data_IF_765424616298
#
_entry.id   IF_765424616298
#
_cell.length_a   1.000
_cell.length_b   1.000
_cell.length_c   1.000
_cell.angle_alpha   90.00
_cell.angle_beta   90.00
_cell.angle_gamma   90.00
#
_symmetry.space_group_name_H-M   'P 1'
#
loop_
_entity.id
_entity.type
_entity.pdbx_description
1 polymer ?
#
# COMPACT_ATOMS: atom_id res chain seq x y z
N UNK A 1 -13.40 5.09 64.91
CA UNK A 1 -12.63 3.94 63.77
C UNK A 1 -12.77 4.44 62.22
N UNK A 2 -12.03 4.98 62.15
CA UNK A 2 -11.47 5.46 60.62
C UNK A 2 -10.85 4.74 59.90
N UNK A 3 -11.22 4.12 58.87
CA UNK A 3 -10.73 3.11 57.74
C UNK A 3 -10.42 3.58 56.56
N UNK A 4 -8.93 3.76 56.29
CA UNK A 4 -8.26 3.76 55.12
C UNK A 4 -8.01 3.54 54.15
N UNK A 5 -9.20 3.93 52.96
CA UNK A 5 -9.06 3.21 51.72
C UNK A 5 -7.64 3.43 50.97
N UNK A 6 -6.76 2.34 50.86
CA UNK A 6 -5.30 2.45 50.57
C UNK A 6 -5.62 2.48 48.82
N UNK A 7 -6.18 3.45 48.34
CA UNK A 7 -5.44 3.19 46.49
C UNK A 7 -4.43 3.05 45.88
N UNK A 8 -4.04 1.60 45.51
CA UNK A 8 -3.10 0.95 45.01
C UNK A 8 -3.36 1.42 43.37
N UNK A 9 -2.58 2.54 43.16
CA UNK A 9 -1.99 3.02 41.62
C UNK A 9 -1.12 2.10 40.93
N UNK A 10 -2.09 1.07 40.14
CA UNK A 10 -1.35 0.45 39.25
C UNK A 10 -0.74 1.27 38.05
N UNK A 11 0.21 1.46 37.94
CA UNK A 11 1.24 1.82 36.55
C UNK A 11 1.82 0.93 35.50
N UNK A 12 0.53 0.59 34.82
CA UNK A 12 0.84 -0.03 33.51
C UNK A 12 2.35 0.45 32.77
N UNK A 13 3.43 -0.03 33.16
CA UNK A 13 4.37 0.07 32.00
C UNK A 13 4.35 -0.71 30.87
N UNK A 14 4.33 0.17 29.99
CA UNK A 14 4.47 0.11 28.76
C UNK A 14 5.56 -0.35 27.79
N UNK A 15 6.22 -1.34 28.68
CA UNK A 15 7.97 -2.06 27.98
C UNK A 15 7.37 -1.99 26.11
N UNK A 16 7.08 -1.43 25.57
CA UNK A 16 8.64 -1.02 24.66
C UNK A 16 9.67 -1.70 24.56
N UNK A 17 9.45 -2.96 23.90
CA UNK A 17 10.83 -3.44 23.61
C UNK A 17 12.23 -2.56 23.00
N UNK A 18 12.48 -2.09 23.63
CA UNK A 18 13.87 -0.90 23.54
C UNK A 18 14.69 -1.78 23.72
N UNK A 19 15.49 -2.30 22.71
CA UNK A 19 16.84 -3.42 22.94
C UNK A 19 17.87 -2.62 23.70
N UNK A 20 18.04 -3.37 24.88
CA UNK A 20 19.28 -3.13 25.52
C UNK A 20 20.38 -2.75 24.99
N UNK A 21 20.70 -1.20 25.84
CA UNK A 21 21.84 -0.61 25.15
C UNK A 21 22.62 -1.46 25.90
N UNK A 22 24.29 -2.26 25.55
CA UNK A 22 25.38 -2.33 26.25
C UNK A 22 25.80 -3.42 24.95
N UNK A 23 26.72 -4.04 25.54
CA UNK A 23 28.11 -4.80 25.37
C UNK A 23 27.48 -6.02 25.01
N UNK A 24 26.96 -6.87 23.86
CA UNK A 24 26.74 -7.87 23.48
C UNK A 24 27.67 -8.88 22.56
N UNK A 25 27.80 -10.02 23.78
CA UNK A 25 28.78 -11.34 23.19
C UNK A 25 28.31 -11.79 22.08
N UNK A 26 29.14 -12.03 21.35
CA UNK A 26 28.66 -12.59 19.97
C UNK A 26 29.61 -14.12 19.84
N UNK A 27 30.54 -14.44 20.87
CA UNK A 27 31.29 -15.02 21.26
C UNK A 27 32.66 -15.28 20.41
N UNK A 28 32.92 -14.97 19.11
CA UNK A 28 34.33 -14.47 18.07
C UNK A 28 34.06 -12.85 18.71
N UNK A 29 33.22 -12.20 18.92
CA UNK A 29 33.69 -10.22 18.77
C UNK A 29 32.56 -10.34 20.02
N UNK A 30 32.26 -8.86 20.25
CA UNK A 30 31.89 -7.99 21.38
C UNK A 30 31.29 -6.78 20.48
N UNK A 31 29.87 -6.87 20.15
CA UNK A 31 28.96 -5.83 19.68
C UNK A 31 28.94 -4.50 20.95
N UNK A 32 29.37 -3.52 20.71
CA UNK A 32 28.84 -2.10 21.50
C UNK A 32 28.08 -1.44 21.12
N UNK A 33 26.89 -1.21 21.44
CA UNK A 33 25.52 -0.54 21.68
C UNK A 33 25.01 0.46 21.88
N UNK A 34 26.03 1.05 22.12
CA UNK A 34 25.90 2.02 23.96
C UNK A 34 25.54 3.26 22.91
N UNK A 35 26.49 3.01 21.64
CA UNK A 35 26.70 4.84 20.85
C UNK A 35 25.87 4.33 19.28
N UNK A 36 24.78 5.31 19.19
CA UNK A 36 24.12 4.84 18.14
C UNK A 36 23.81 5.65 17.38
N UNK A 37 24.05 6.09 15.66
CA UNK A 37 24.03 7.29 15.18
C UNK A 37 22.59 7.76 15.17
N UNK A 38 22.50 9.06 15.47
CA UNK A 38 20.48 9.23 15.24
C UNK A 38 20.34 9.62 13.71
N UNK A 39 21.45 9.87 12.85
CA UNK A 39 20.25 9.78 11.65
C UNK A 39 20.25 8.08 10.63
N UNK A 40 19.45 7.56 11.76
CA UNK A 40 19.06 5.95 11.14
C UNK A 40 17.68 5.95 10.84
N UNK A 41 17.41 5.41 9.81
CA UNK A 41 16.48 5.26 9.35
C UNK A 41 15.76 3.92 8.79
N UNK A 42 14.57 3.61 8.76
CA UNK A 42 13.62 2.54 8.73
C UNK A 42 13.90 2.09 7.02
N UNK A 43 14.95 1.05 6.91
CA UNK A 43 15.11 0.68 5.17
C UNK A 43 13.30 0.32 4.22
N UNK A 44 12.83 -0.34 5.13
CA UNK A 44 11.06 -0.27 4.47
C UNK A 44 9.97 1.44 4.43
N UNK A 45 9.99 1.94 3.63
CA UNK A 45 9.50 2.51 3.36
C UNK A 45 8.30 2.74 2.32
N UNK A 46 7.59 1.75 2.15
CA UNK A 46 6.60 1.67 0.99
C UNK A 46 5.58 0.06 1.47
N UNK A 47 4.40 0.06 1.46
CA UNK A 47 3.44 -0.62 1.59
C UNK A 47 2.82 -0.84 0.67
N UNK A 48 2.76 -2.13 -0.18
CA UNK A 48 2.48 -2.75 -1.29
C UNK A 48 1.25 -3.41 -0.79
N UNK A 49 0.40 -3.47 -1.91
CA UNK A 49 -0.88 -4.08 -1.89
C UNK A 49 -1.33 -4.99 -3.13
N UNK A 50 -1.98 -6.02 -2.92
CA UNK A 50 -1.54 -6.89 -3.69
C UNK A 50 -3.28 -8.28 -4.11
N UNK A 51 -3.72 -8.56 -4.80
CA UNK A 51 -3.83 -9.86 -4.61
C UNK A 51 -3.59 -11.06 -5.56
N UNK A 52 -4.19 -12.03 -4.77
CA UNK A 52 -3.79 -13.58 -5.62
C UNK A 52 -3.90 -13.91 -6.97
N UNK A 53 -4.91 -13.73 -7.71
CA UNK A 53 -5.73 -13.97 -8.85
C UNK A 53 -6.12 -15.25 -8.25
N UNK A 54 -6.07 -15.75 -7.27
CA UNK A 54 -6.33 -17.31 -7.36
C UNK A 54 -6.65 -17.49 -5.87
N UNK A 55 -7.55 -19.01 -5.37
CA UNK A 55 -7.79 -19.17 -4.16
C UNK A 55 -6.75 -19.32 -3.20
N UNK A 56 -6.81 -19.61 -1.66
CA UNK A 56 -6.06 -19.57 -0.81
C UNK A 56 -4.94 -20.50 -0.89
N UNK A 57 -5.57 -21.96 -1.14
CA UNK A 57 -4.60 -22.57 -1.08
C UNK A 57 -3.46 -22.77 -2.01
N UNK A 58 -4.17 -22.79 -3.43
CA UNK A 58 -2.93 -22.13 -4.52
C UNK A 58 -2.34 -21.17 -4.62
N UNK A 59 -2.93 -20.22 -3.76
CA UNK A 59 -2.08 -18.76 -3.53
C UNK A 59 -1.05 -19.42 -2.49
N UNK A 60 -1.28 -19.75 -1.40
CA UNK A 60 -0.21 -20.39 -0.26
C UNK A 60 0.72 -20.95 -0.65
N UNK A 61 0.74 -22.33 -1.96
CA UNK A 61 1.63 -22.90 -2.71
C UNK A 61 2.33 -22.01 -3.38
N UNK A 62 1.81 -21.34 -4.11
CA UNK A 62 2.59 -20.29 -4.84
C UNK A 62 3.87 -19.48 -4.27
N UNK A 63 3.04 -18.94 -3.19
CA UNK A 63 3.81 -17.29 -2.40
C UNK A 63 5.12 -18.72 -1.39
N UNK A 64 4.84 -19.41 -1.19
CA UNK A 64 5.84 -20.47 -0.71
C UNK A 64 7.26 -21.31 -1.31
N UNK A 65 6.47 -21.44 -2.23
CA UNK A 65 7.92 -21.36 -3.37
C UNK A 65 8.84 -21.20 -3.64
N UNK A 66 9.61 -21.13 -4.54
CA UNK A 66 11.00 -20.32 -4.74
C UNK A 66 10.99 -19.12 -5.40
N UNK A 67 10.00 -19.39 -6.74
CA UNK A 67 9.52 -18.24 -7.60
C UNK A 67 9.46 -16.95 -7.19
N UNK A 68 8.17 -16.56 -6.44
CA UNK A 68 7.77 -15.37 -6.04
C UNK A 68 7.13 -15.47 -4.40
N UNK A 69 7.35 -14.47 -3.54
CA UNK A 69 6.81 -14.80 -2.30
C UNK A 69 6.01 -13.04 -1.82
N UNK A 70 5.83 -13.13 -0.86
CA UNK A 70 5.01 -11.96 0.04
C UNK A 70 4.94 -12.07 1.24
N UNK A 71 5.26 -11.25 2.23
CA UNK A 71 5.21 -10.85 3.55
C UNK A 71 4.06 -11.50 4.14
N UNK A 72 3.22 -11.29 3.73
CA UNK A 72 1.78 -11.79 4.64
C UNK A 72 0.96 -12.33 3.15
N UNK A 73 -0.30 -13.03 4.03
CA UNK A 73 -1.05 -13.39 3.09
C UNK A 73 -2.19 -13.75 3.98
N UNK A 74 -3.64 -12.69 3.36
CA UNK A 74 -4.86 -12.91 4.30
C UNK A 74 -6.06 -13.56 3.15
N UNK A 75 -6.58 -14.67 4.23
CA UNK A 75 -7.72 -15.01 3.07
C UNK A 75 -9.13 -14.35 2.88
N UNK A 76 -9.39 -14.50 2.04
CA UNK A 76 -10.76 -13.87 2.11
C UNK A 76 -11.72 -14.14 3.22
N UNK A 77 -11.96 -15.26 3.91
CA UNK A 77 -12.04 -15.26 4.81
C UNK A 77 -11.37 -15.70 6.21
N UNK A 78 -10.58 -14.68 6.91
CA UNK A 78 -9.73 -15.21 7.86
C UNK A 78 -10.67 -15.80 8.73
N UNK A 79 -9.44 -17.29 9.18
CA UNK A 79 -10.35 -17.74 10.64
C UNK A 79 -9.85 -16.80 11.82
N UNK A 80 -10.38 -17.20 12.66
CA UNK A 80 -10.98 -16.10 14.03
C UNK A 80 -11.15 -17.50 15.44
N UNK A 81 -10.39 -18.02 15.71
CA UNK A 81 -10.42 -18.89 16.57
C UNK A 81 -10.44 -18.49 17.93
N UNK A 82 -10.03 -17.39 18.12
CA UNK A 82 -9.97 -16.44 19.41
C UNK A 82 -10.81 -15.31 19.27
N UNK A 83 -11.66 -15.40 18.40
CA UNK A 83 -11.95 -13.72 18.01
C UNK A 83 -11.15 -13.21 17.50
N UNK A 84 -9.88 -13.06 16.73
CA UNK A 84 -8.59 -12.62 16.18
C UNK A 84 -8.67 -13.08 14.70
N UNK A 85 -8.37 -12.22 14.12
CA UNK A 85 -8.14 -12.86 12.37
C UNK A 85 -6.80 -13.09 12.21
N UNK A 86 -7.29 -14.40 11.75
CA UNK A 86 -5.70 -15.08 11.49
C UNK A 86 -4.85 -14.75 10.17
N UNK A 87 -3.78 -14.35 9.98
CA UNK A 87 -3.18 -13.41 8.98
C UNK A 87 -2.01 -14.73 9.05
N UNK A 88 -1.58 -15.20 7.62
CA UNK A 88 -0.64 -15.82 7.24
C UNK A 88 0.83 -15.02 7.17
N UNK A 89 1.97 -14.72 7.84
CA UNK A 89 3.41 -14.32 7.44
C UNK A 89 4.18 -15.19 6.57
N UNK A 90 4.27 -15.17 5.76
CA UNK A 90 5.11 -16.02 4.52
C UNK A 90 6.89 -15.61 4.56
N UNK A 91 7.48 -14.75 4.82
CA UNK A 91 8.31 -13.73 5.22
C UNK A 91 8.43 -12.67 5.89
N UNK A 92 9.49 -13.14 6.93
CA UNK A 92 9.71 -12.02 7.56
C UNK A 92 10.08 -10.61 7.00
N UNK A 93 9.51 -9.66 7.78
CA UNK A 93 9.75 -8.25 7.61
C UNK A 93 11.87 -7.87 7.67
N UNK A 94 12.10 -8.60 8.24
CA UNK A 94 14.11 -8.14 8.29
C UNK A 94 14.38 -8.71 7.01
N UNK A 95 13.81 -9.56 5.98
CA UNK A 95 13.76 -10.17 4.52
C UNK A 95 13.10 -9.58 3.69
N UNK A 96 13.82 -9.95 2.29
CA UNK A 96 12.84 -9.23 1.42
C UNK A 96 12.34 -10.22 0.63
N UNK A 97 11.05 -10.01 0.06
CA UNK A 97 10.00 -11.03 -0.90
C UNK A 97 9.75 -10.77 -1.64
N UNK A 98 9.73 -11.49 -3.07
CA UNK A 98 9.83 -10.93 -4.35
C UNK A 98 8.44 -10.98 -4.35
N UNK A 99 7.76 -9.62 -4.47
CA UNK A 99 6.16 -9.25 -4.85
C UNK A 99 6.32 -8.50 -5.61
N UNK A 100 6.88 -7.26 -5.58
CA UNK A 100 6.92 -6.03 -6.98
C UNK A 100 7.14 -6.45 -8.05
N UNK A 101 8.04 -7.79 -8.26
CA UNK A 101 8.99 -7.58 -9.36
C UNK A 101 9.72 -6.35 -10.21
N UNK A 102 9.48 -6.39 -11.69
CA UNK A 102 10.03 -4.67 -11.85
C UNK A 102 8.90 -3.81 -11.73
N UNK A 103 9.15 -2.97 -11.34
CA UNK A 103 8.78 -1.84 -10.76
C UNK A 103 9.29 -0.05 -10.46
N UNK A 104 8.33 0.46 -10.27
CA UNK A 104 9.18 1.97 -9.85
C UNK A 104 8.11 2.39 -9.08
N UNK A 105 8.62 3.39 -8.17
CA UNK A 105 7.77 4.65 -7.25
C UNK A 105 8.71 5.64 -6.88
N UNK A 106 8.02 6.55 -6.95
CA UNK A 106 8.83 7.79 -6.54
C UNK A 106 10.43 8.06 -6.85
N UNK A 107 11.31 7.57 -7.68
CA UNK A 107 12.23 7.58 -8.14
C UNK A 107 13.32 6.18 -7.67
N UNK A 108 12.67 5.43 -7.47
CA UNK A 108 13.01 4.09 -7.14
C UNK A 108 12.70 2.92 -7.68
N UNK A 109 13.10 1.91 -8.14
CA UNK A 109 13.05 1.05 -9.21
C UNK A 109 13.09 -0.75 -8.42
N UNK A 110 13.97 -0.37 -7.38
CA UNK A 110 13.87 -1.20 -6.12
C UNK A 110 12.90 -1.55 -5.25
N UNK A 111 11.44 -1.89 -5.30
CA UNK A 111 10.65 -1.71 -4.13
C UNK A 111 10.70 -3.00 -3.64
N UNK A 112 11.14 -4.05 -3.83
CA UNK A 112 11.26 -5.48 -3.05
C UNK A 112 12.33 -5.07 -1.98
N UNK A 113 13.26 -4.60 -2.14
CA UNK A 113 14.26 -3.80 -1.18
C UNK A 113 13.83 -3.28 0.20
N UNK A 114 12.60 -2.42 -0.02
CA UNK A 114 12.40 -1.53 0.38
C UNK A 114 11.12 -1.50 0.75
N UNK A 115 10.11 -2.42 0.27
CA UNK A 115 9.00 -2.56 0.64
C UNK A 115 8.70 -4.25 1.79
N UNK A 116 7.47 -3.82 2.39
CA UNK A 116 5.99 -4.97 2.58
C UNK A 116 5.36 -5.17 2.23
N UNK A 117 5.07 -6.57 1.12
CA UNK A 117 3.87 -7.20 0.13
C UNK A 117 2.56 -7.70 1.31
N UNK A 118 1.40 -7.04 1.20
CA UNK A 118 0.11 -7.95 1.24
C UNK A 118 -0.43 -8.26 -0.05
N UNK A 119 -0.49 -9.69 0.17
CA UNK A 119 -1.27 -10.33 -0.46
C UNK A 119 -2.77 -10.60 0.06
N UNK A 120 -3.66 -10.27 -0.68
CA UNK A 120 -5.23 -10.70 -0.50
C UNK A 120 -6.01 -11.75 -1.13
N UNK A 121 -6.00 -13.13 -0.71
CA UNK A 121 -6.71 -14.02 -1.70
C UNK A 121 -8.21 -13.74 -2.70
N UNK A 122 -7.64 -13.53 -3.54
CA UNK A 122 -9.33 -12.61 -4.72
C UNK A 122 -8.97 -13.15 -6.02
N UNK A 123 -9.76 -13.73 -6.67
CA UNK A 123 -10.10 -14.27 -7.70
C UNK A 123 -9.44 -13.25 -9.00
N UNK A 124 -9.42 -12.05 -8.80
CA UNK A 124 -9.18 -10.78 -9.35
C UNK A 124 -9.83 -10.92 -10.48
N UNK A 125 -9.98 -10.70 -11.75
CA UNK A 125 -10.84 -10.48 -12.94
C UNK A 125 -10.93 -11.47 -13.79
N UNK A 126 -12.01 -11.62 -14.61
CA UNK A 126 -12.65 -12.24 -15.29
C UNK A 126 -12.71 -11.46 -16.17
N UNK A 127 -12.87 -12.21 -18.07
CA UNK A 127 -13.24 -11.21 -18.95
C UNK A 127 -14.40 -11.89 -19.44
N UNK A 128 -15.68 -11.08 -19.76
CA UNK A 128 -16.69 -11.27 -20.18
C UNK A 128 -17.04 -10.66 -21.32
N UNK A 129 -17.57 -10.62 -22.71
CA UNK A 129 -17.64 -10.33 -23.35
C UNK A 129 -16.64 -8.97 -24.03
N UNK A 130 -15.41 -8.78 -23.29
CA UNK A 130 -14.46 -8.50 -23.54
C UNK A 130 -14.07 -7.12 -22.65
N UNK A 131 -15.38 -7.40 -21.53
CA UNK A 131 -14.99 -6.45 -20.27
C UNK A 131 -14.30 -7.34 -19.54
N UNK A 132 -13.73 -6.38 -18.10
CA UNK A 132 -13.05 -7.19 -17.24
C UNK A 132 -14.31 -6.96 -15.89
N UNK A 133 -14.62 -7.69 -15.47
CA UNK A 133 -15.37 -8.13 -14.30
C UNK A 133 -14.45 -8.17 -13.39
N UNK A 134 -13.70 -7.33 -12.07
CA UNK A 134 -13.30 -8.01 -10.89
C UNK A 134 -13.88 -8.19 -10.00
N UNK A 135 -13.38 -9.01 -9.26
CA UNK A 135 -14.01 -9.72 -7.80
C UNK A 135 -13.75 -8.71 -6.61
N UNK A 136 -14.98 -8.50 -5.75
CA UNK A 136 -15.20 -7.71 -4.58
C UNK A 136 -14.21 -8.54 -3.50
N UNK A 137 -13.75 -7.51 -2.62
CA UNK A 137 -13.29 -8.14 -1.07
C UNK A 137 -14.25 -8.31 -0.48
N UNK A 138 -13.72 -9.78 0.27
CA UNK A 138 -14.61 -9.89 1.79
C UNK A 138 -14.48 -9.10 2.88
N UNK A 139 -16.06 -8.32 3.31
CA UNK A 139 -15.72 -7.37 4.21
C UNK A 139 -14.65 -8.33 5.29
N UNK A 140 -14.38 -9.30 5.43
CA UNK A 140 -13.91 -9.53 6.98
C UNK A 140 -12.46 -9.70 6.75
N UNK A 141 -12.16 -9.99 5.00
CA UNK A 141 -10.48 -10.07 4.94
C UNK A 141 -10.08 -8.40 5.11
N UNK A 142 -11.27 -7.41 4.63
CA UNK A 142 -10.51 -6.06 5.04
C UNK A 142 -10.64 -5.82 6.69
N UNK A 143 -11.43 -6.13 6.72
CA UNK A 143 -11.17 -6.34 8.87
C UNK A 143 -10.16 -6.42 8.95
N UNK A 144 -9.59 -7.54 8.77
CA UNK A 144 -8.34 -8.17 8.98
C UNK A 144 -6.88 -7.63 8.37
N UNK A 145 -6.80 -6.49 7.33
CA UNK A 145 -6.29 -6.19 7.05
C UNK A 145 -5.84 -4.76 7.62
N UNK A 146 -6.49 -4.21 8.08
CA UNK A 146 -6.64 -2.78 8.65
C UNK A 146 -5.80 -2.91 9.65
N UNK A 147 -5.79 -3.78 10.73
CA UNK A 147 -4.89 -3.78 11.80
C UNK A 147 -3.59 -4.01 11.56
N UNK A 148 -3.20 -4.92 10.69
CA UNK A 148 -1.77 -4.88 10.04
C UNK A 148 -1.26 -3.79 9.36
N UNK A 149 -1.84 -3.12 8.48
CA UNK A 149 -1.47 -2.20 7.54
C UNK A 149 -1.16 -1.48 9.24
N UNK A 150 -1.61 -0.64 9.49
CA UNK A 150 -1.66 -0.05 10.53
C UNK A 150 -0.42 0.28 11.98
N UNK A 151 -0.11 -1.16 12.04
CA UNK A 151 1.43 -2.05 12.93
C UNK A 151 1.99 -1.52 11.82
N UNK A 152 2.08 -2.01 10.33
CA UNK A 152 3.13 -1.72 9.56
C UNK A 152 3.71 -0.53 9.14
N UNK A 153 2.33 -0.03 8.64
CA UNK A 153 2.80 1.91 9.11
C UNK A 153 3.24 2.87 9.83
N UNK A 154 2.82 2.38 11.14
CA UNK A 154 3.49 2.87 12.56
C UNK A 154 4.76 2.76 13.13
N UNK A 155 5.17 1.27 12.62
CA UNK A 155 6.63 0.78 13.21
C UNK A 155 7.76 1.43 11.86
N UNK A 156 7.11 1.33 11.02
CA UNK A 156 8.11 2.05 9.52
C UNK A 156 8.10 3.48 9.16
N UNK A 157 7.12 4.06 9.66
CA UNK A 157 6.96 5.51 9.83
C UNK A 157 6.85 5.32 8.34
N UNK A 158 5.49 4.78 7.53
CA UNK A 158 5.57 4.94 5.98
C UNK A 158 4.29 6.12 6.02
N UNK A 159 4.76 7.28 4.59
CA UNK A 159 3.81 8.03 4.28
C UNK A 159 2.60 7.38 3.70
N UNK A 160 1.93 8.15 3.65
CA UNK A 160 0.44 7.82 3.13
C UNK A 160 0.48 7.62 1.43
N UNK A 161 1.04 8.14 1.01
CA UNK A 161 1.70 8.20 -0.24
C UNK A 161 2.25 7.23 -0.61
N UNK A 162 3.23 6.17 0.06
CA UNK A 162 3.94 5.11 -0.14
C UNK A 162 2.69 3.79 0.27
N UNK A 163 1.69 3.90 0.63
CA UNK A 163 0.63 2.67 0.37
C UNK A 163 0.00 2.69 -1.11
N UNK A 164 0.20 1.48 -1.87
CA UNK A 164 -0.01 1.62 -3.03
C UNK A 164 -0.29 0.54 -3.63
N UNK A 165 -0.84 0.39 -4.59
CA UNK A 165 -1.31 -1.14 -5.45
C UNK A 165 0.12 -1.12 -6.34
N UNK A 166 0.17 -2.62 -6.47
CA UNK A 166 0.99 -2.99 -6.98
C UNK A 166 0.92 -2.44 -8.85
N UNK A 167 -0.57 -2.07 -9.43
CA UNK A 167 -0.75 -1.79 -10.31
C UNK A 167 -0.32 0.01 -10.66
N UNK A 168 -0.14 0.94 -9.49
CA UNK A 168 0.29 1.84 -8.98
C UNK A 168 2.70 1.95 -9.32
N UNK A 169 2.72 1.13 -8.65
CA UNK A 169 4.08 0.74 -9.35
C UNK A 169 4.64 0.00 -10.67
N UNK A 170 3.64 -0.91 -11.27
CA UNK A 170 3.95 -1.37 -12.16
C UNK A 170 2.77 -1.86 -13.21
N UNK A 171 2.59 -0.06 -14.03
CA UNK A 171 0.96 0.10 -14.61
C UNK A 171 1.14 -0.86 -16.00
N UNK A 172 2.41 -1.40 -16.51
CA UNK A 172 2.27 -2.18 -17.79
C UNK A 172 2.09 -3.45 -17.51
N UNK A 173 1.89 -4.20 -16.41
CA UNK A 173 1.97 -5.38 -16.07
C UNK A 173 1.28 -5.98 -14.94
N UNK A 174 0.67 -4.90 -14.44
CA UNK A 174 -0.47 -5.52 -13.22
C UNK A 174 -1.58 -4.49 -13.19
N UNK A 175 -2.97 -5.36 -12.60
CA UNK A 175 -3.73 -4.68 -12.48
C UNK A 175 -4.52 -4.57 -10.66
N UNK A 176 -3.51 -5.50 -10.24
CA UNK A 176 -3.75 -5.86 -8.56
C UNK A 176 -3.81 -4.61 -7.88
N UNK A 177 -4.47 -4.08 -6.48
CA UNK A 177 -5.58 -4.78 -6.28
C UNK A 177 -6.64 -5.04 -7.60
N UNK A 178 -6.88 -3.87 -8.20
CA UNK A 178 -8.13 -3.46 -8.90
C UNK A 178 -8.66 -2.45 -8.45
N UNK A 179 -9.83 -1.87 -9.02
CA UNK A 179 -10.82 -1.05 -8.68
C UNK A 179 -12.06 -0.94 -7.59
N UNK A 180 -12.20 -2.48 -7.65
CA UNK A 180 -13.11 -2.90 -6.10
C UNK A 180 -12.24 -2.73 -4.98
N UNK A 181 -10.60 -2.83 -4.46
CA UNK A 181 -10.30 -2.56 -3.61
C UNK A 181 -10.39 -0.98 -2.97
N UNK A 182 -11.02 -1.08 -1.47
CA UNK A 182 -11.65 0.14 -0.95
C UNK A 182 -10.61 1.07 -0.14
N UNK A 183 -9.18 1.50 -1.36
CA UNK A 183 -8.87 2.81 -1.18
C UNK A 183 -9.41 3.95 0.03
N UNK A 184 -10.36 4.13 -0.59
CA UNK A 184 -10.93 5.35 -0.19
C UNK A 184 -11.71 5.57 1.52
N UNK A 185 -12.05 3.74 2.18
CA UNK A 185 -12.03 3.99 3.11
C UNK A 185 -10.90 3.21 4.07
N UNK A 186 -10.07 2.87 3.50
CA UNK A 186 -9.11 2.87 4.36
C UNK A 186 -8.20 4.11 4.14
N UNK A 187 -7.93 5.03 3.51
CA UNK A 187 -7.89 6.46 3.33
C UNK A 187 -8.43 7.12 4.35
N UNK A 188 -9.62 6.94 5.11
CA UNK A 188 -10.27 7.56 6.35
C UNK A 188 -10.07 6.97 7.64
N UNK A 189 -9.32 5.74 7.47
CA UNK A 189 -8.62 4.84 8.78
C UNK A 189 -7.28 5.68 8.88
N UNK A 190 -6.36 6.15 8.06
CA UNK A 190 -4.97 6.38 7.94
C UNK A 190 -4.35 5.45 7.07
N UNK A 191 -4.86 4.52 6.20
CA UNK A 191 -3.45 3.58 5.53
C UNK A 191 -4.27 4.02 4.19
N UNK A 192 -2.71 4.79 3.97
CA UNK A 192 -2.71 5.50 2.24
C UNK A 192 -3.51 6.47 1.85
N UNK A 193 -3.43 7.07 0.54
CA UNK A 193 -3.42 8.51 0.56
C UNK A 193 -4.45 9.02 -0.34
N UNK A 194 -5.68 9.83 0.07
CA UNK A 194 -6.46 10.02 -1.05
C UNK A 194 -6.71 11.45 -0.90
N UNK A 195 -7.25 11.83 -2.30
CA UNK A 195 -7.09 13.56 -2.31
C UNK A 195 -8.63 14.25 -1.34
N UNK A 196 -8.60 15.46 -1.09
CA UNK A 196 -9.48 16.22 -0.51
C UNK A 196 -10.48 16.66 -1.48
N UNK A 197 -11.75 15.97 -1.36
CA UNK A 197 -12.84 16.47 -2.23
C UNK A 197 -13.28 17.69 -2.39
N UNK A 198 -12.72 18.88 -1.18
CA UNK A 198 -12.59 19.90 -1.42
C UNK A 198 -11.86 20.94 -2.95
N UNK A 199 -10.76 20.04 -2.20
CA UNK A 199 -9.45 20.72 -3.73
C UNK A 199 -9.64 19.93 -4.77
N UNK A 200 -10.11 18.78 -4.97
CA UNK A 200 -10.69 17.98 -5.81
C UNK A 200 -11.77 19.01 -6.78
N UNK A 201 -12.94 19.24 -6.43
CA UNK A 201 -13.46 20.78 -6.82
C UNK A 201 -13.46 21.72 -7.00
N UNK A 202 -12.20 22.17 -6.50
CA UNK A 202 -11.58 23.53 -6.98
C UNK A 202 -10.95 23.13 -7.81
N UNK A 203 -9.78 22.44 -8.22
CA UNK A 203 -9.12 21.96 -9.45
C UNK A 203 -10.50 21.77 -10.65
N UNK A 204 -11.52 21.10 -10.57
CA UNK A 204 -12.22 21.17 -11.64
C UNK A 204 -12.91 22.41 -12.61
N UNK A 205 -13.40 23.32 -11.40
CA UNK A 205 -13.47 25.20 -11.26
C UNK A 205 -14.74 24.63 -12.16
N UNK A 206 -15.75 24.13 -12.10
CA UNK A 206 -17.07 24.26 -13.38
C UNK A 206 -16.72 23.85 -14.29
N UNK A 207 -15.60 22.82 -14.62
CA UNK A 207 -15.69 22.32 -16.17
C UNK A 207 -16.09 21.36 -16.10
N UNK A 208 -16.91 20.36 -17.04
CA UNK A 208 -17.16 19.16 -17.28
C UNK A 208 -16.28 18.12 -16.54
N UNK A 209 -16.80 17.41 -15.76
CA UNK A 209 -15.75 16.42 -15.20
C UNK A 209 -14.93 15.33 -16.71
N UNK A 210 -15.66 14.97 -17.24
CA UNK A 210 -15.18 14.37 -18.04
C UNK A 210 -15.17 14.75 -19.50
N UNK A 211 -14.63 16.05 -19.76
CA UNK A 211 -14.10 16.80 -20.90
C UNK A 211 -12.68 16.38 -20.96
N UNK A 212 -12.34 15.40 -22.29
CA UNK A 212 -11.29 15.55 -21.79
C UNK A 212 -9.67 16.87 -21.87
N UNK A 213 -8.46 16.54 -21.44
CA UNK A 213 -7.22 17.02 -21.04
C UNK A 213 -6.46 16.78 -21.92
N UNK A 214 -5.30 17.59 -22.10
CA UNK A 214 -4.11 17.22 -23.15
C UNK A 214 -3.06 16.13 -22.07
N UNK A 215 -2.81 14.57 -22.73
CA UNK A 215 -2.77 13.32 -22.19
C UNK A 215 -1.38 13.75 -21.49
N UNK A 216 0.12 14.24 -22.30
CA UNK A 216 1.23 14.73 -21.72
C UNK A 216 0.81 15.74 -20.50
N UNK A 217 0.01 16.70 -20.80
CA UNK A 217 -0.01 17.26 -19.11
C UNK A 217 -0.49 16.55 -17.82
N UNK A 218 -1.54 16.10 -18.27
CA UNK A 218 -2.11 14.74 -17.11
C UNK A 218 -0.75 14.00 -16.69
N UNK A 219 -0.15 13.05 -17.82
CA UNK A 219 1.14 12.52 -16.99
C UNK A 219 2.07 12.85 -16.47
N UNK A 220 2.34 14.26 -16.84
CA UNK A 220 3.36 15.10 -15.94
C UNK A 220 3.00 15.11 -14.24
N UNK A 221 1.73 15.43 -14.23
CA UNK A 221 1.26 15.43 -12.69
C UNK A 221 1.68 13.68 -12.07
N UNK A 222 1.48 12.92 -13.20
CA UNK A 222 1.37 11.84 -12.55
C UNK A 222 2.82 11.19 -11.98
N UNK A 223 3.76 12.27 -13.13
CA UNK A 223 5.39 11.48 -13.16
C UNK A 223 5.86 12.12 -11.50
N UNK A 224 5.35 13.28 -11.39
CA UNK A 224 5.57 14.26 -10.39
C UNK A 224 4.69 14.11 -8.51
N UNK A 225 3.94 12.70 -8.79
CA UNK A 225 3.28 11.96 -7.95
C UNK A 225 4.38 11.09 -7.95
N UNK A 226 4.78 10.14 -8.30
CA UNK A 226 5.29 9.16 -8.28
C UNK A 226 5.33 8.00 -9.44
N UNK A 227 4.56 7.97 -10.28
CA UNK A 227 4.16 7.18 -11.38
C UNK A 227 5.49 7.16 -12.02
N UNK A 228 6.05 5.94 -12.99
CA UNK A 228 6.85 5.60 -13.91
C UNK A 228 5.91 6.06 -15.34
N UNK A 229 6.70 7.37 -16.11
CA UNK A 229 6.50 7.66 -17.15
C UNK A 229 7.11 7.77 -18.08
N UNK A 230 7.82 6.71 -18.74
CA UNK A 230 8.53 6.96 -19.91
C UNK A 230 8.61 7.79 -21.17
N UNK A 231 9.79 8.74 -21.15
CA UNK A 231 9.80 9.56 -22.09
C UNK A 231 9.18 9.28 -23.76
N UNK A 232 9.44 8.28 -24.36
CA UNK A 232 8.80 7.64 -25.40
C UNK A 232 7.78 6.96 -25.26
N UNK A 233 6.59 6.96 -24.32
CA UNK A 233 5.59 6.19 -23.72
C UNK A 233 4.48 5.98 -24.93
N UNK A 234 4.29 5.11 -25.48
CA UNK A 234 3.13 5.03 -26.44
C UNK A 234 1.76 5.05 -26.06
N UNK A 235 0.88 5.43 -26.89
CA UNK A 235 -0.62 5.90 -26.57
C UNK A 235 -1.31 4.51 -25.50
N UNK A 236 -0.91 3.32 -26.19
CA UNK A 236 -1.32 2.87 -25.30
C UNK A 236 -0.58 2.19 -23.52
N UNK A 237 0.67 2.52 -23.52
CA UNK A 237 1.21 2.52 -22.38
C UNK A 237 0.69 3.73 -21.19
N UNK A 238 0.55 4.69 -22.22
CA UNK A 238 0.00 6.15 -21.15
C UNK A 238 -1.48 5.93 -20.84
N UNK A 239 -2.32 5.32 -21.90
CA UNK A 239 -3.57 4.56 -20.88
C UNK A 239 -3.49 3.79 -19.77
N UNK A 240 -2.72 2.85 -19.70
CA UNK A 240 -2.40 2.02 -18.38
C UNK A 240 -2.02 2.60 -17.59
N UNK A 241 -1.02 3.58 -17.68
CA UNK A 241 -0.84 4.50 -16.51
C UNK A 241 -1.97 5.70 -16.02
N UNK A 242 -2.68 5.89 -16.95
CA UNK A 242 -3.75 6.39 -16.68
C UNK A 242 -5.10 5.91 -15.88
N UNK A 243 -5.19 4.69 -16.40
CA UNK A 243 -5.73 3.50 -15.87
C UNK A 243 -5.54 3.17 -14.39
N UNK A 244 -4.04 2.60 -13.91
CA UNK A 244 -3.40 2.21 -13.08
C UNK A 244 -3.85 3.63 -11.52
N UNK A 245 -3.79 4.75 -11.84
CA UNK A 245 -4.33 5.73 -11.44
C UNK A 245 -5.65 5.90 -10.95
N UNK A 246 -6.67 5.53 -12.39
CA UNK A 246 -7.43 5.79 -12.04
C UNK A 246 -8.76 5.19 -11.22
N UNK A 247 -7.67 3.54 -11.26
CA UNK A 247 -8.55 2.34 -10.52
C UNK A 247 -7.94 2.47 -8.82
N UNK A 248 -7.11 3.40 -8.21
CA UNK A 248 -6.78 3.74 -7.22
C UNK A 248 -7.72 4.60 -6.63
N UNK A 249 -7.74 5.77 -7.34
CA UNK A 249 -8.17 6.95 -6.76
C UNK A 249 -9.45 7.86 -7.41
N UNK A 250 -9.93 6.97 -8.12
CA UNK A 250 -11.39 7.36 -9.42
C UNK A 250 -12.27 5.80 -9.89
N UNK A 251 -12.00 4.73 -8.57
CA UNK A 251 -12.79 3.48 -9.04
C UNK A 251 -14.10 3.59 -9.50
N UNK A 252 -14.94 4.81 -9.95
CA UNK A 252 -16.09 4.58 -10.93
C UNK A 252 -15.87 4.40 -12.15
N UNK A 253 -14.68 5.23 -12.43
CA UNK A 253 -14.77 5.04 -14.03
C UNK A 253 -13.13 5.31 -13.86
N UNK A 254 -12.26 3.87 -14.44
CA UNK A 254 -10.81 3.51 -14.89
C UNK A 254 -10.61 3.57 -16.45
N UNK A 255 -11.32 4.22 -17.11
CA UNK A 255 -11.10 3.97 -18.69
C UNK A 255 -9.40 4.38 -19.57
N UNK A 256 -9.20 4.97 -18.86
CA UNK A 256 -7.49 5.69 -19.52
C UNK A 256 -7.52 6.31 -19.68
N UNK A 257 -8.78 7.26 -20.17
CA UNK A 257 -8.85 8.44 -20.87
C UNK A 257 -7.96 9.59 -19.72
N UNK A 258 -7.58 10.61 -20.50
CA UNK A 258 -6.96 11.99 -19.74
C UNK A 258 -8.12 12.90 -19.78
N UNK A 259 -9.25 13.12 -18.47
CA UNK A 259 -10.04 13.77 -18.11
C UNK A 259 -10.32 14.93 -17.01
N UNK A 260 -10.99 16.08 -17.07
CA UNK A 260 -10.87 16.99 -15.96
C UNK A 260 -10.79 16.78 -14.52
N UNK A 261 -11.71 15.20 -14.40
CA UNK A 261 -11.64 15.13 -12.84
C UNK A 261 -10.61 14.63 -12.53
N UNK A 262 -10.10 13.45 -13.39
CA UNK A 262 -8.55 12.78 -13.26
C UNK A 262 -7.22 13.86 -13.36
N UNK A 263 -7.14 14.95 -13.91
CA UNK A 263 -6.18 15.55 -13.81
C UNK A 263 -6.82 16.85 -12.28
N UNK A 264 -8.16 16.90 -12.23
CA UNK A 264 -8.08 17.72 -10.57
C UNK A 264 -7.61 16.69 -9.31
N UNK A 265 -7.67 15.34 -9.31
CA UNK A 265 -7.80 14.26 -8.59
C UNK A 265 -6.02 14.71 -8.59
N UNK A 266 -5.35 14.11 -9.84
CA UNK A 266 -3.57 14.19 -9.39
C UNK A 266 -3.39 16.08 -9.39
N UNK A 267 -3.74 17.19 -9.13
CA UNK A 267 -3.28 17.97 -8.60
C UNK A 267 -3.69 18.15 -7.17
N UNK A 268 -4.79 17.54 -6.41
CA UNK A 268 -5.48 17.55 -5.47
C UNK A 268 -4.40 16.83 -4.49
N UNK A 269 -3.75 16.21 -5.44
CA UNK A 269 -2.61 14.66 -4.32
C UNK A 269 -1.54 15.37 -4.70
N UNK A 270 -1.20 15.93 -5.51
CA UNK A 270 0.33 16.57 -5.55
C UNK A 270 0.34 18.25 -4.22
N UNK A 271 -0.64 18.73 -3.82
CA UNK A 271 -1.05 19.32 -3.02
C UNK A 271 -0.90 18.86 -1.69
N UNK A 272 -1.14 17.84 -1.68
CA UNK A 272 -1.42 17.58 0.08
C UNK A 272 -0.45 16.25 0.22
N UNK A 273 0.64 15.15 -0.89
CA UNK A 273 0.96 14.90 -0.80
C UNK A 273 2.61 15.22 -2.04
N UNK A 274 2.63 16.11 -2.95
CA UNK A 274 3.65 15.97 -3.68
C UNK A 274 5.28 16.62 -2.48
N UNK A 275 6.29 16.10 -3.09
CA UNK A 275 7.75 16.70 -2.79
C UNK A 275 7.61 18.44 -3.22
N UNK A 276 7.64 19.09 -2.03
CA UNK A 276 8.22 20.12 -2.20
C UNK A 276 9.54 20.34 -2.90
#
# INVERSE_FOLDING_TARGET
MRRSFATILLALLLAGCAAEKGIIDKGAYELDTRHQAQAAYPRIKVLVIHYTADDFDSSLATLTDKNVSSHYLIPAKPPAPDGKPRIWQLVPESELAWHAGISFWRGTNRINDTSVGIELENRGWQKTSGVKHFTPFEPAQIAALVPLAKDIITRYNIKPENVVAHSDIAPQRKDDPGPLFPWRQLAQQGIGAWPDPARVAFYINGRPRYQQVETGALLDLLARYGYEVPVDSTPAQQKRIITAFQMHFRPDLWNGIADVETMAIAEALLEKYGQG
#
